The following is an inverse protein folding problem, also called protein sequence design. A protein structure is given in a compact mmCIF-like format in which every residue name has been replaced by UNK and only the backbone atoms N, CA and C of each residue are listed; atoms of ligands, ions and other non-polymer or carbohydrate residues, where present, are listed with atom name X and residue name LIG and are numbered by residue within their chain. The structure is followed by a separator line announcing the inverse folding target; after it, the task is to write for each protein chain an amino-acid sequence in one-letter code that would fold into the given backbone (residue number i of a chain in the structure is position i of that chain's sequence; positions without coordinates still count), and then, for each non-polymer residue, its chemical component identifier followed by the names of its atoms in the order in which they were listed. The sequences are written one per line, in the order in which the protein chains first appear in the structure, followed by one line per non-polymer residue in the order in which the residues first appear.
data_IF_269826365817
#
_entry.id   IF_269826365817
#
_cell.length_a   1.000
_cell.length_b   1.000
_cell.length_c   1.000
_cell.angle_alpha   90.00
_cell.angle_beta   90.00
_cell.angle_gamma   90.00
#
_symmetry.space_group_name_H-M   'P 1'
#
loop_
_entity.id
_entity.type
_entity.pdbx_description
1 polymer ?
#
# COMPACT_ATOMS: atom_id res chain seq x y z
N UNK A 1 -13.14 -33.56 -27.14
CA UNK A 1 -13.91 -32.80 -28.03
C UNK A 1 -13.64 -31.62 -28.24
N UNK A 2 -13.24 -30.75 -29.19
CA UNK A 2 -12.27 -29.50 -28.87
C UNK A 2 -13.42 -28.13 -29.70
N UNK A 3 -15.00 -28.70 -29.53
CA UNK A 3 -15.94 -27.89 -30.06
C UNK A 3 -16.35 -26.80 -28.93
N UNK A 4 -15.73 -26.88 -27.47
CA UNK A 4 -16.50 -25.62 -26.59
C UNK A 4 -15.63 -25.37 -25.95
N UNK A 5 -14.08 -25.82 -26.61
CA UNK A 5 -12.75 -24.92 -26.94
C UNK A 5 -12.93 -23.74 -27.56
N UNK A 6 -13.19 -24.32 -28.79
CA UNK A 6 -13.79 -23.32 -30.23
C UNK A 6 -14.55 -21.82 -30.00
N UNK A 7 -15.82 -22.73 -29.56
CA UNK A 7 -16.60 -21.79 -29.35
C UNK A 7 -16.70 -20.16 -28.83
N UNK A 8 -16.04 -20.85 -27.03
CA UNK A 8 -15.38 -19.74 -26.30
C UNK A 8 -13.92 -18.83 -27.08
N UNK A 9 -13.47 -19.66 -27.88
CA UNK A 9 -12.42 -18.80 -28.59
C UNK A 9 -12.81 -17.80 -29.82
N UNK A 10 -14.32 -18.58 -30.45
CA UNK A 10 -15.16 -18.12 -31.29
C UNK A 10 -15.77 -16.44 -30.99
N UNK A 11 -16.43 -16.81 -29.61
CA UNK A 11 -16.81 -15.50 -28.36
C UNK A 11 -15.90 -14.33 -28.04
N UNK A 12 -15.33 -14.50 -27.82
CA UNK A 12 -14.06 -13.92 -27.03
C UNK A 12 -13.17 -13.20 -28.29
N UNK A 13 -13.20 -14.13 -29.51
CA UNK A 13 -11.81 -13.37 -30.09
C UNK A 13 -12.58 -12.25 -31.75
N UNK A 14 -14.41 -11.92 -31.00
CA UNK A 14 -14.71 -11.27 -32.36
C UNK A 14 -14.05 -9.88 -32.86
N UNK A 15 -13.46 -9.18 -32.25
CA UNK A 15 -12.74 -7.95 -31.75
C UNK A 15 -11.47 -7.77 -32.62
N UNK A 16 -10.56 -8.72 -32.36
CA UNK A 16 -9.04 -8.76 -32.68
C UNK A 16 -8.12 -8.58 -31.66
N UNK A 17 -8.96 -8.51 -30.07
CA UNK A 17 -8.20 -8.30 -29.20
C UNK A 17 -7.22 -9.28 -28.57
N UNK A 18 -6.10 -8.98 -27.77
CA UNK A 18 -5.52 -10.28 -27.80
C UNK A 18 -6.36 -10.40 -26.37
N UNK A 19 -6.09 -11.79 -26.18
CA UNK A 19 -6.61 -13.33 -25.06
C UNK A 19 -5.76 -12.83 -23.99
N UNK A 20 -6.34 -12.07 -22.76
CA UNK A 20 -5.85 -12.34 -21.58
C UNK A 20 -5.42 -13.39 -21.21
N UNK A 21 -4.20 -13.67 -19.94
CA UNK A 21 -4.09 -14.99 -19.11
C UNK A 21 -5.46 -15.44 -18.62
N UNK A 22 -6.53 -14.26 -17.90
CA UNK A 22 -7.59 -14.92 -17.58
C UNK A 22 -8.55 -15.94 -18.18
N UNK A 23 -8.86 -15.14 -19.74
CA UNK A 23 -9.55 -16.19 -20.85
C UNK A 23 -8.88 -17.46 -21.30
N UNK A 24 -7.01 -17.18 -21.38
CA UNK A 24 -7.01 -18.18 -21.85
C UNK A 24 -6.92 -19.58 -20.30
N UNK A 25 -6.80 -19.48 -19.70
CA UNK A 25 -6.75 -20.22 -18.00
C UNK A 25 -8.15 -20.95 -18.67
N UNK A 26 -9.53 -19.99 -18.50
CA UNK A 26 -10.78 -19.69 -18.48
C UNK A 26 -11.26 -20.85 -19.81
N UNK A 27 -10.66 -20.83 -20.99
CA UNK A 27 -10.49 -21.57 -22.13
C UNK A 27 -9.66 -22.77 -21.88
N UNK A 28 -9.14 -23.25 -21.03
CA UNK A 28 -8.25 -24.25 -20.35
C UNK A 28 -9.22 -25.27 -19.74
N UNK A 29 -9.79 -24.53 -18.79
CA UNK A 29 -10.85 -25.34 -17.70
C UNK A 29 -12.03 -25.45 -18.31
N UNK A 30 -12.62 -24.42 -18.98
CA UNK A 30 -13.77 -25.13 -19.75
C UNK A 30 -13.80 -26.07 -20.76
N UNK A 31 -12.32 -27.16 -21.05
CA UNK A 31 -11.96 -27.91 -21.92
C UNK A 31 -12.36 -29.57 -21.00
N UNK A 32 -12.50 -29.39 -19.35
CA UNK A 32 -12.65 -29.51 -18.40
C UNK A 32 -14.13 -29.80 -17.87
N UNK A 33 -14.73 -29.15 -18.33
CA UNK A 33 -15.83 -29.02 -17.58
C UNK A 33 -16.30 -27.71 -17.14
N UNK A 34 -15.45 -26.61 -16.48
CA UNK A 34 -14.97 -25.82 -15.61
C UNK A 34 -15.39 -24.59 -15.82
N UNK A 35 -16.03 -23.62 -15.24
CA UNK A 35 -16.24 -22.18 -15.63
C UNK A 35 -15.49 -21.35 -14.82
N UNK A 36 -14.57 -21.26 -15.24
CA UNK A 36 -13.49 -19.97 -14.47
C UNK A 36 -14.34 -18.56 -14.47
N UNK A 37 -14.61 -18.02 -15.96
CA UNK A 37 -15.67 -16.70 -15.54
C UNK A 37 -16.98 -16.69 -14.45
N UNK A 38 -17.36 -17.55 -14.42
CA UNK A 38 -18.61 -17.67 -13.14
C UNK A 38 -17.33 -18.10 -11.83
N UNK A 39 -16.66 -18.47 -11.36
CA UNK A 39 -16.25 -18.74 -10.50
C UNK A 39 -15.76 -17.41 -10.10
N UNK A 40 -15.22 -16.67 -10.85
CA UNK A 40 -14.73 -15.26 -10.32
C UNK A 40 -15.88 -14.06 -10.16
N UNK A 41 -16.58 -14.18 -11.50
CA UNK A 41 -17.56 -12.77 -11.46
C UNK A 41 -18.62 -13.50 -10.40
N UNK A 42 -18.83 -14.43 -10.49
CA UNK A 42 -20.47 -15.04 -10.85
C UNK A 42 -21.21 -15.16 -11.71
N UNK A 43 -22.50 -15.77 -11.18
CA UNK A 43 -23.57 -16.13 -13.06
C UNK A 43 -24.84 -15.79 -12.18
N UNK A 44 -25.79 -14.82 -12.57
CA UNK A 44 -27.31 -14.97 -12.29
C UNK A 44 -27.90 -16.39 -12.43
N UNK A 45 -27.89 -17.05 -14.01
CA UNK A 45 -28.19 -17.71 -14.44
C UNK A 45 -27.48 -19.12 -13.95
N UNK A 46 -26.28 -19.70 -13.73
CA UNK A 46 -26.44 -20.31 -12.50
C UNK A 46 -26.42 -20.50 -11.13
N UNK A 47 -26.53 -19.23 -10.36
CA UNK A 47 -27.22 -19.14 -9.50
C UNK A 47 -25.45 -19.27 -8.22
N UNK A 48 -24.20 -18.96 -9.12
CA UNK A 48 -23.08 -18.92 -8.52
C UNK A 48 -22.90 -17.30 -8.23
N UNK A 49 -22.49 -17.18 -6.62
CA UNK A 49 -21.67 -16.27 -5.71
C UNK A 49 -20.41 -16.16 -6.37
N UNK A 50 -19.60 -15.48 -6.93
CA UNK A 50 -18.24 -15.72 -7.76
C UNK A 50 -17.53 -15.01 -6.58
N UNK A 51 -16.43 -15.16 -6.29
CA UNK A 51 -14.93 -15.07 -5.74
C UNK A 51 -14.82 -13.38 -5.37
N UNK A 52 -14.88 -12.32 -6.89
CA UNK A 52 -14.98 -10.90 -6.85
C UNK A 52 -15.83 -10.54 -5.69
N UNK A 53 -17.41 -11.09 -5.72
CA UNK A 53 -17.99 -10.66 -5.27
C UNK A 53 -17.84 -10.49 -3.59
N UNK A 54 -17.02 -11.84 -3.35
CA UNK A 54 -16.65 -12.06 -1.94
C UNK A 54 -15.69 -11.02 -1.13
N UNK A 55 -14.47 -10.69 -2.50
CA UNK A 55 -13.63 -9.91 -1.60
C UNK A 55 -13.87 -8.53 -1.90
N UNK A 56 -14.51 -7.82 -2.99
CA UNK A 56 -15.30 -6.51 -2.36
C UNK A 56 -16.27 -6.21 -1.98
N UNK A 57 -16.43 -6.79 -0.49
CA UNK A 57 -16.90 -6.22 0.43
C UNK A 57 -15.91 -6.03 1.47
N UNK A 58 -14.53 -5.95 0.97
CA UNK A 58 -13.60 -5.25 1.50
C UNK A 58 -13.28 -3.90 0.79
N UNK A 59 -13.75 -2.98 1.12
CA UNK A 59 -13.29 -2.04 0.29
C UNK A 59 -12.09 -1.62 -0.49
N UNK A 60 -10.88 -1.88 0.69
CA UNK A 60 -9.39 -2.15 0.13
C UNK A 60 -9.20 -3.01 -0.89
N UNK A 61 -9.81 -4.49 -0.97
CA UNK A 61 -9.62 -5.15 -2.20
C UNK A 61 -10.68 -5.12 -3.85
N UNK A 62 -11.16 -4.09 -3.71
CA UNK A 62 -12.54 -3.76 -4.91
C UNK A 62 -11.33 -4.03 -5.96
N UNK A 63 -10.07 -3.22 -6.04
CA UNK A 63 -8.85 -3.27 -6.90
C UNK A 63 -8.57 -4.39 -7.52
N UNK A 64 -8.61 -5.89 -6.90
CA UNK A 64 -8.29 -6.83 -7.02
C UNK A 64 -8.46 -7.36 -8.79
N UNK A 65 -7.71 -7.77 -9.44
CA UNK A 65 -8.05 -8.68 -10.65
C UNK A 65 -7.94 -9.88 -10.05
N UNK A 66 -8.67 -10.96 -11.67
CA UNK A 66 -8.28 -12.49 -11.36
C UNK A 66 -7.04 -12.86 -11.80
N UNK A 67 -6.00 -11.89 -12.47
CA UNK A 67 -5.03 -12.10 -12.88
C UNK A 67 -4.18 -12.13 -11.72
N UNK A 68 -4.68 -10.91 -9.98
CA UNK A 68 -3.47 -11.19 -9.02
C UNK A 68 -3.78 -12.52 -8.28
N UNK A 69 -5.35 -13.13 -8.56
CA UNK A 69 -5.77 -13.95 -7.75
C UNK A 69 -4.98 -15.17 -8.38
N UNK A 70 -4.78 -15.55 -9.81
CA UNK A 70 -4.16 -16.59 -10.51
C UNK A 70 -2.47 -16.40 -10.13
N UNK A 71 -2.03 -15.49 -10.20
CA UNK A 71 -0.74 -15.38 -9.86
C UNK A 71 -0.63 -16.13 -8.35
N UNK A 72 -1.26 -15.63 -6.95
CA UNK A 72 -0.99 -16.08 -6.01
C UNK A 72 -1.24 -17.86 -5.99
N UNK A 73 -2.14 -18.25 -6.71
CA UNK A 73 -2.52 -19.87 -6.84
C UNK A 73 -1.15 -20.07 -7.19
N UNK A 74 -0.70 -19.53 -8.76
CA UNK A 74 0.56 -20.41 -9.19
C UNK A 74 1.65 -20.16 -8.65
N UNK A 75 2.16 -19.23 -7.84
CA UNK A 75 3.01 -19.01 -6.30
C UNK A 75 2.54 -20.12 -5.73
N UNK A 76 1.99 -20.14 -4.76
CA UNK A 76 1.57 -21.58 -4.23
C UNK A 76 1.49 -23.18 -4.42
N UNK A 77 1.26 -22.94 -5.69
CA UNK A 77 1.01 -24.19 -6.45
C UNK A 77 2.85 -24.66 -6.84
N UNK A 78 3.55 -23.75 -7.55
CA UNK A 78 4.97 -23.53 -7.62
C UNK A 78 6.12 -23.76 -6.69
N UNK A 79 5.63 -23.14 -5.69
CA UNK A 79 6.34 -23.02 -3.89
C UNK A 79 5.64 -24.81 -3.63
N UNK A 80 4.72 -25.58 -3.29
CA UNK A 80 4.73 -27.03 -3.21
C UNK A 80 5.39 -27.63 -3.94
N UNK A 81 5.17 -27.65 -5.43
CA UNK A 81 6.81 -28.54 -5.99
C UNK A 81 7.69 -28.25 -5.84
N UNK A 82 8.44 -27.04 -5.67
CA UNK A 82 10.11 -26.51 -5.18
C UNK A 82 10.16 -27.27 -3.46
N UNK A 83 8.97 -27.41 -2.98
CA UNK A 83 9.34 -28.34 -1.56
C UNK A 83 9.48 -29.27 -1.33
N UNK A 84 8.52 -29.89 -2.00
CA UNK A 84 9.06 -31.54 -2.78
C UNK A 84 9.72 -31.76 -3.46
N UNK A 85 10.51 -31.16 -4.49
CA UNK A 85 11.92 -31.23 -5.06
C UNK A 85 12.72 -31.34 -4.23
N UNK A 86 12.69 -30.30 -3.42
CA UNK A 86 14.16 -30.41 -2.64
C UNK A 86 13.81 -31.23 -1.40
N UNK A 87 12.97 -32.05 -1.12
CA UNK A 87 12.75 -32.67 -0.09
C UNK A 87 13.12 -34.23 -0.87
N UNK A 88 13.14 -34.28 -2.52
CA UNK A 88 13.67 -35.37 -2.78
C UNK A 88 15.26 -34.72 -3.36
N UNK A 89 15.51 -33.82 -2.76
CA UNK A 89 17.21 -34.37 -3.10
C UNK A 89 18.07 -33.41 -4.23
N UNK A 90 16.58 -32.92 -5.06
CA UNK A 90 17.20 -32.01 -6.38
C UNK A 90 17.53 -31.16 -6.11
N UNK A 91 18.35 -30.38 -6.90
CA UNK A 91 19.13 -29.46 -7.11
C UNK A 91 19.55 -28.84 -8.34
N UNK A 92 20.14 -27.56 -8.01
CA UNK A 92 20.01 -26.56 -9.26
C UNK A 92 18.90 -26.37 -10.12
N UNK A 93 19.06 -26.65 -11.94
CA UNK A 93 17.80 -26.85 -12.51
C UNK A 93 16.83 -27.41 -12.58
N UNK A 94 17.12 -28.39 -11.79
CA UNK A 94 16.07 -30.03 -11.52
C UNK A 94 14.82 -29.31 -10.49
N UNK A 95 15.19 -28.10 -9.89
CA UNK A 95 13.82 -27.75 -8.91
C UNK A 95 13.30 -26.60 -9.42
N UNK A 96 12.07 -27.23 -9.14
CA UNK A 96 10.71 -26.12 -9.64
C UNK A 96 11.08 -24.44 -8.96
N UNK A 97 10.95 -23.85 -9.66
CA UNK A 97 10.96 -21.96 -9.49
C UNK A 97 9.89 -21.48 -9.09
N UNK A 98 9.62 -21.46 -8.00
CA UNK A 98 8.15 -20.60 -7.62
C UNK A 98 8.24 -19.82 -8.68
N UNK A 99 7.26 -19.23 -9.28
CA UNK A 99 6.52 -18.36 -10.28
C UNK A 99 5.20 -17.74 -10.12
N UNK A 100 5.28 -16.53 -10.37
CA UNK A 100 4.15 -15.94 -10.91
C UNK A 100 3.65 -15.54 -12.59
N UNK A 101 4.98 -15.45 -13.31
CA UNK A 101 4.84 -15.60 -14.60
C UNK A 101 3.76 -15.74 -15.41
N UNK A 102 3.49 -15.33 -16.35
CA UNK A 102 2.37 -15.89 -17.32
C UNK A 102 2.69 -16.99 -17.94
N UNK A 103 3.91 -17.68 -17.99
CA UNK A 103 3.70 -19.17 -18.20
C UNK A 103 3.78 -20.41 -17.38
N UNK A 104 3.71 -19.66 -16.43
CA UNK A 104 3.71 -20.66 -15.29
C UNK A 104 1.89 -20.28 -14.59
N UNK A 105 1.44 -19.22 -14.55
CA UNK A 105 0.05 -19.43 -14.66
C UNK A 105 -1.12 -20.00 -15.91
N UNK A 106 -0.21 -19.88 -17.00
CA UNK A 106 -1.15 -20.86 -18.21
C UNK A 106 -1.03 -22.04 -18.06
N UNK A 107 -0.05 -22.78 -17.44
CA UNK A 107 0.25 -24.17 -16.95
C UNK A 107 -0.43 -24.73 -15.78
N UNK A 108 -0.77 -23.73 -15.12
CA UNK A 108 -2.00 -24.30 -13.86
C UNK A 108 -3.02 -25.29 -14.59
N UNK A 109 -3.32 -26.33 -13.53
CA UNK A 109 -4.01 -27.60 -13.95
C UNK A 109 -5.47 -26.98 -13.25
N UNK A 110 -6.41 -27.33 -13.52
CA UNK A 110 -8.05 -27.18 -13.17
C UNK A 110 -8.03 -27.71 -12.02
N UNK A 111 -6.72 -28.74 -11.57
CA UNK A 111 -6.84 -28.97 -10.25
C UNK A 111 -5.72 -28.53 -9.12
N UNK A 112 -4.98 -27.78 -9.53
CA UNK A 112 -4.38 -26.68 -8.79
C UNK A 112 -5.02 -26.07 -8.77
N UNK A 113 -6.21 -25.42 -9.25
CA UNK A 113 -6.76 -24.12 -9.25
C UNK A 113 -7.90 -24.71 -7.76
N UNK A 114 -8.08 -25.88 -7.98
CA UNK A 114 -9.29 -26.41 -6.49
C UNK A 114 -8.31 -26.34 -5.29
N UNK A 115 -7.09 -27.06 -5.64
CA UNK A 115 -6.44 -27.33 -4.47
C UNK A 115 -6.34 -25.85 -3.62
N UNK A 116 -6.36 -24.57 -4.32
CA UNK A 116 -5.54 -23.50 -3.73
C UNK A 116 -6.78 -22.15 -3.56
N UNK A 117 -7.25 -22.42 -4.75
CA UNK A 117 -8.55 -21.06 -4.97
C UNK A 117 -9.20 -20.47 -3.58
N UNK A 118 -9.55 -21.80 -2.59
CA UNK A 118 -10.67 -21.12 -1.38
C UNK A 118 -9.50 -20.92 -0.35
N UNK A 119 -8.00 -20.94 0.44
CA UNK A 119 -6.97 -20.94 0.28
C UNK A 119 -6.67 -19.03 -0.09
N UNK A 120 -6.22 -18.97 -1.05
CA UNK A 120 -6.50 -18.12 -1.73
C UNK A 120 -6.95 -16.89 -1.46
N UNK A 121 -8.29 -17.06 -1.59
CA UNK A 121 -9.42 -16.38 -1.25
C UNK A 121 -9.44 -16.06 0.19
N UNK A 122 -9.68 -16.69 1.20
CA UNK A 122 -9.09 -16.15 2.34
C UNK A 122 -7.95 -15.41 2.76
N UNK A 123 -6.88 -16.02 2.12
CA UNK A 123 -5.11 -15.33 2.29
C UNK A 123 -5.96 -13.54 1.60
N UNK A 124 -6.44 -13.61 0.70
CA UNK A 124 -6.60 -12.12 0.07
C UNK A 124 -7.68 -11.61 1.47
N UNK A 125 -8.65 -12.07 1.88
CA UNK A 125 -9.49 -11.16 3.28
C UNK A 125 -8.36 -10.90 4.17
N UNK A 126 -7.20 -12.00 4.94
CA UNK A 126 -6.51 -11.89 5.74
C UNK A 126 -5.31 -10.85 5.40
N UNK A 127 -5.28 -10.85 4.28
CA UNK A 127 -4.35 -9.48 3.50
C UNK A 127 -5.14 -8.06 4.14
N UNK A 128 -6.48 -7.72 3.39
CA UNK A 128 -7.54 -7.01 3.81
C UNK A 128 -7.51 -6.43 5.68
N UNK A 129 -7.36 -7.72 6.14
CA UNK A 129 -7.33 -7.43 7.35
C UNK A 129 -6.05 -6.46 8.27
N UNK A 130 -5.03 -7.43 7.57
CA UNK A 130 -3.89 -6.77 8.16
C UNK A 130 -3.61 -5.43 7.75
N UNK A 131 -4.15 -5.12 6.08
CA UNK A 131 -3.98 -3.53 6.13
C UNK A 131 -4.86 -2.82 6.78
N UNK A 132 -6.23 -3.48 7.28
CA UNK A 132 -7.29 -2.37 8.61
C UNK A 132 -5.74 -2.37 9.15
N UNK A 133 -5.13 -3.23 10.07
CA UNK A 133 -4.38 -3.38 11.19
C UNK A 133 -3.10 -1.64 10.49
N UNK A 134 -2.93 -1.96 9.59
CA UNK A 134 -1.84 -0.61 9.23
C UNK A 134 -2.39 0.16 8.73
N UNK A 135 -3.94 0.40 8.57
CA UNK A 135 -4.78 1.83 8.63
C UNK A 135 -4.71 1.99 7.34
N UNK A 136 -4.81 1.04 6.32
CA UNK A 136 -5.06 1.25 4.78
C UNK A 136 -6.83 0.87 4.74
N UNK A 137 -7.69 1.58 4.34
CA UNK A 137 -8.89 1.14 4.75
C UNK A 137 -9.38 1.23 2.82
N UNK A 138 -9.33 1.77 2.28
CA UNK A 138 -10.03 2.28 1.09
C UNK A 138 -8.89 1.27 -0.15
N UNK A 139 -9.51 1.22 -0.99
CA UNK A 139 -8.63 0.73 -2.58
C UNK A 139 -7.58 1.79 -2.86
N UNK A 140 -8.12 3.23 -2.74
CA UNK A 140 -7.06 4.56 -3.10
C UNK A 140 -5.84 4.54 -2.67
N UNK A 141 -5.87 3.92 -1.20
CA UNK A 141 -5.16 4.79 0.04
C UNK A 141 -3.71 3.19 0.04
N UNK A 142 -4.44 2.25 -0.96
CA UNK A 142 -3.34 1.09 -1.46
C UNK A 142 -2.31 1.40 -2.23
N UNK A 143 -1.05 1.21 -1.54
CA UNK A 143 0.15 1.81 -2.70
C UNK A 143 0.78 1.24 -4.05
N UNK A 144 0.34 -0.52 -4.08
CA UNK A 144 1.02 -0.88 -5.12
C UNK A 144 -0.15 -2.28 -4.70
N UNK A 145 -1.04 -2.61 -5.52
CA UNK A 145 -1.82 -3.97 -5.91
C UNK A 145 -1.03 -4.61 -6.22
N UNK A 146 -0.27 -4.99 -6.82
CA UNK A 146 0.57 -6.46 -6.87
C UNK A 146 1.57 -6.72 -5.65
N UNK A 147 1.89 -6.05 -4.45
CA UNK A 147 2.01 -6.48 -3.23
C UNK A 147 0.88 -7.13 -2.45
N UNK A 148 -0.33 -7.00 -2.86
CA UNK A 148 -1.64 -7.73 -2.15
C UNK A 148 -1.11 -9.35 -2.56
N UNK A 149 -0.44 -9.54 -4.01
CA UNK A 149 -0.41 -11.29 -4.45
C UNK A 149 0.31 -12.06 -3.52
N UNK A 150 1.87 -11.32 -2.82
CA UNK A 150 2.64 -12.31 -2.07
C UNK A 150 2.07 -12.02 -0.88
N UNK A 151 1.15 -11.44 0.05
CA UNK A 151 0.79 -10.78 0.93
C UNK A 151 -0.64 -11.94 0.84
N UNK A 152 -1.43 -12.18 0.54
CA UNK A 152 -2.48 -12.63 0.04
C UNK A 152 -1.86 -14.34 0.46
N UNK A 153 -0.82 -14.73 -0.55
CA UNK A 153 -0.20 -15.87 -0.58
C UNK A 153 0.35 -16.24 1.26
N UNK A 154 1.35 -15.40 1.49
CA UNK A 154 1.84 -15.78 2.18
C UNK A 154 0.99 -15.96 3.94
N UNK A 155 -0.38 -15.01 3.84
CA UNK A 155 -1.70 -14.96 4.92
C UNK A 155 -2.12 -16.41 4.85
N UNK A 156 -2.38 -17.04 3.08
CA UNK A 156 -3.36 -17.85 3.16
C UNK A 156 -2.39 -19.21 3.75
N UNK A 157 -1.04 -19.33 4.05
CA UNK A 157 -0.62 -20.14 4.78
C UNK A 157 -0.05 -20.15 6.29
N UNK A 158 -0.16 -19.20 6.65
CA UNK A 158 -0.26 -18.49 7.99
C UNK A 158 -1.54 -18.40 8.73
N UNK A 159 -2.65 -18.24 8.15
CA UNK A 159 -4.12 -18.38 8.67
C UNK A 159 -4.26 -17.26 9.59
N UNK A 160 -4.36 -17.65 10.84
CA UNK A 160 -4.64 -17.04 12.35
C UNK A 160 -3.61 -16.99 13.09
N UNK A 161 -1.91 -17.30 12.43
CA UNK A 161 -1.12 -17.24 13.53
C UNK A 161 -0.51 -15.92 12.82
N UNK A 162 -0.80 -15.31 11.62
CA UNK A 162 0.25 -14.48 11.32
C UNK A 162 -0.24 -12.93 12.44
N UNK A 163 -1.32 -13.17 13.33
CA UNK A 163 -1.36 -12.05 14.65
C UNK A 163 -0.46 -11.85 15.56
N UNK A 164 0.21 -13.45 15.58
CA UNK A 164 1.88 -13.90 16.32
C UNK A 164 2.67 -12.24 16.64
N UNK A 165 2.78 -11.57 17.33
CA UNK A 165 3.83 -10.23 17.56
C UNK A 165 4.56 -10.30 16.68
N UNK A 166 5.95 -11.32 16.56
CA UNK A 166 7.06 -11.65 15.86
C UNK A 166 6.75 -11.92 14.33
N UNK A 167 5.64 -12.65 14.07
CA UNK A 167 5.17 -12.37 12.70
C UNK A 167 4.49 -11.68 12.15
N UNK A 168 3.48 -11.03 13.03
CA UNK A 168 3.54 -9.69 12.34
C UNK A 168 4.07 -8.55 12.55
N UNK A 169 4.98 -8.37 13.29
CA UNK A 169 6.16 -7.48 13.22
C UNK A 169 7.14 -7.68 11.87
N UNK A 170 7.47 -9.07 11.51
CA UNK A 170 8.05 -9.45 10.28
C UNK A 170 7.01 -8.69 8.71
N UNK A 171 6.02 -9.31 8.96
CA UNK A 171 4.98 -9.05 8.10
C UNK A 171 5.16 -7.36 7.66
N UNK A 172 4.56 -6.69 8.83
CA UNK A 172 4.59 -5.28 8.98
C UNK A 172 6.19 -4.47 8.16
N UNK A 173 6.97 -4.89 8.57
CA UNK A 173 8.68 -4.26 8.34
C UNK A 173 8.48 -4.63 6.82
N UNK A 174 8.23 -6.11 6.11
CA UNK A 174 8.20 -6.45 4.97
C UNK A 174 7.50 -5.92 3.71
N UNK A 175 6.49 -5.47 4.82
CA UNK A 175 5.23 -4.56 3.87
C UNK A 175 5.36 -3.20 3.61
N UNK A 176 6.13 -2.20 4.34
CA UNK A 176 6.61 -1.08 4.67
C UNK A 176 7.92 -0.83 3.63
N UNK A 177 8.85 -1.75 3.98
CA UNK A 177 10.00 -1.48 3.28
C UNK A 177 9.46 -1.66 1.56
N UNK A 178 9.09 -2.77 1.06
CA UNK A 178 8.51 -2.53 -0.01
C UNK A 178 7.40 -1.64 -0.70
N UNK A 179 6.68 -1.08 0.35
CA UNK A 179 5.94 0.50 -0.25
C UNK A 179 7.10 1.41 -0.31
N UNK A 180 7.41 1.55 0.77
CA UNK A 180 8.56 3.15 1.56
C UNK A 180 10.11 2.67 0.17
N UNK A 181 9.96 1.88 -0.10
CA UNK A 181 11.36 1.30 -1.06
C UNK A 181 11.07 1.41 -2.94
N UNK A 182 9.46 1.65 -3.16
CA UNK A 182 8.95 1.74 -4.10
C UNK A 182 8.91 0.30 -5.21
N UNK A 183 9.23 -0.64 -4.38
CA UNK A 183 9.77 -1.47 -5.10
C UNK A 183 9.06 -2.04 -5.83
N UNK A 184 7.70 -2.45 -5.66
CA UNK A 184 6.34 -2.63 -6.38
C UNK A 184 5.62 -2.00 -7.71
N UNK A 185 6.61 -0.55 -8.31
CA UNK A 185 5.93 -0.32 -9.34
C UNK A 185 6.18 -0.46 -10.45
N UNK A 186 6.83 -1.66 -11.16
CA UNK A 186 7.11 -2.10 -12.16
C UNK A 186 7.03 -3.75 -12.84
N UNK A 187 7.94 -4.19 -13.65
CA UNK A 187 8.11 -6.00 -13.66
C UNK A 187 8.58 -6.42 -11.88
N UNK A 188 7.13 -7.05 -11.69
CA UNK A 188 7.50 -7.39 -10.26
C UNK A 188 6.88 -8.89 -9.90
N UNK A 189 6.72 -9.51 -11.59
CA UNK A 189 6.61 -11.18 -11.17
C UNK A 189 7.57 -11.74 -10.01
N UNK A 190 8.65 -11.75 -10.96
CA UNK A 190 10.14 -12.53 -10.06
C UNK A 190 9.95 -12.12 -8.74
N UNK A 191 10.02 -10.69 -7.93
CA UNK A 191 9.81 -10.00 -7.43
C UNK A 191 8.24 -10.63 -5.96
N UNK A 192 7.25 -11.12 -6.51
CA UNK A 192 6.18 -11.72 -6.04
C UNK A 192 6.63 -13.02 -5.46
N UNK A 193 6.81 -13.48 -6.42
CA UNK A 193 7.22 -14.92 -6.26
C UNK A 193 8.34 -15.68 -5.73
N UNK A 194 9.86 -14.55 -5.10
CA UNK A 194 10.39 -14.75 -4.39
C UNK A 194 10.36 -14.50 -3.20
N UNK A 195 9.39 -13.31 -2.77
CA UNK A 195 8.58 -12.54 -1.86
C UNK A 195 7.71 -13.43 -0.78
N UNK A 196 7.11 -14.59 -1.29
CA UNK A 196 6.39 -15.81 -0.83
C UNK A 196 7.38 -16.71 -0.33
N UNK A 197 8.20 -17.13 -0.80
CA UNK A 197 9.28 -17.97 -0.72
C UNK A 197 10.25 -17.53 0.30
N UNK A 198 10.97 -16.29 0.51
CA UNK A 198 11.61 -15.85 1.39
C UNK A 198 11.05 -15.30 2.88
N UNK A 199 9.30 -14.78 2.68
CA UNK A 199 9.37 -14.27 3.71
C UNK A 199 8.74 -15.22 4.81
N UNK A 200 8.28 -16.44 4.05
CA UNK A 200 7.83 -17.62 4.78
C UNK A 200 8.83 -18.46 5.53
N UNK A 201 9.43 -18.28 5.11
CA UNK A 201 10.92 -19.31 4.86
C UNK A 201 11.78 -18.33 6.56
N UNK A 202 11.67 -17.23 5.90
CA UNK A 202 12.27 -16.06 7.30
C UNK A 202 10.80 -16.32 8.52
N UNK A 203 10.36 -16.16 8.29
CA UNK A 203 8.74 -16.31 9.14
C UNK A 203 8.81 -17.56 10.23
N UNK A 204 8.98 -18.49 9.37
CA UNK A 204 9.57 -20.25 10.02
C UNK A 204 11.22 -20.09 10.44
N UNK A 205 11.62 -19.32 10.65
CA UNK A 205 13.15 -19.54 10.81
C UNK A 205 14.33 -20.41 10.26
N UNK A 206 13.71 -20.65 8.92
CA UNK A 206 14.56 -21.33 7.87
C UNK A 206 15.06 -20.21 7.09
N UNK A 207 15.41 -19.23 7.23
CA UNK A 207 15.87 -18.29 6.13
C UNK A 207 16.31 -17.36 6.67
N UNK A 208 17.00 -16.58 5.64
CA UNK A 208 17.39 -15.35 6.04
C UNK A 208 16.48 -14.08 5.54
N UNK A 209 16.88 -12.35 5.87
CA UNK A 209 15.78 -11.60 6.07
C UNK A 209 15.47 -11.40 4.78
N UNK A 210 13.89 -11.55 3.94
CA UNK A 210 13.80 -11.30 2.78
C UNK A 210 14.81 -10.10 1.99
N UNK A 211 14.83 -10.59 0.53
CA UNK A 211 15.32 -9.34 -0.02
C UNK A 211 14.58 -7.95 -0.22
N UNK A 212 13.58 -7.94 0.03
CA UNK A 212 12.68 -6.72 0.25
C UNK A 212 13.14 -6.08 1.57
N UNK A 213 13.39 -6.55 2.15
CA UNK A 213 13.97 -5.56 3.24
C UNK A 213 15.40 -5.34 3.24
N UNK A 214 16.71 -5.96 2.39
CA UNK A 214 17.65 -5.92 2.21
C UNK A 214 17.63 -4.75 1.26
N UNK A 215 16.85 -4.73 0.04
CA UNK A 215 17.56 -3.95 -1.34
C UNK A 215 16.25 -2.40 -1.10
N UNK A 216 15.49 -2.66 -0.05
CA UNK A 216 14.81 -1.40 0.18
C UNK A 216 15.29 0.03 1.07
N UNK A 217 15.36 1.34 0.09
CA UNK A 217 16.15 2.15 0.51
C UNK A 217 15.16 3.66 0.72
N UNK A 218 15.19 4.55 1.76
CA UNK A 218 14.49 5.26 1.50
C UNK A 218 15.53 6.91 1.43
N UNK A 219 15.46 7.71 -0.05
CA UNK A 219 16.31 8.28 0.03
C UNK A 219 15.54 9.83 0.46
N UNK A 220 16.08 10.68 1.38
CA UNK A 220 15.73 11.99 2.06
C UNK A 220 15.28 12.61 1.48
N UNK A 221 15.70 13.04 0.29
CA UNK A 221 15.04 13.85 -0.95
C UNK A 221 14.06 13.53 -1.59
N UNK A 222 13.78 11.96 -1.41
CA UNK A 222 12.07 11.92 -2.05
C UNK A 222 11.35 12.15 -1.89
N UNK A 223 11.02 12.63 0.21
CA UNK A 223 10.15 14.14 0.53
C UNK A 223 9.88 15.18 -0.04
N UNK A 224 10.86 15.73 -0.72
CA UNK A 224 11.23 16.56 -1.59
C UNK A 224 9.94 16.98 -2.77
N UNK A 225 9.87 15.80 -3.41
CA UNK A 225 9.52 15.50 -4.72
C UNK A 225 8.19 14.78 -5.14
N UNK A 226 7.29 13.92 -3.38
CA UNK A 226 6.53 13.54 -3.08
C UNK A 226 5.35 14.99 -3.13
N UNK A 227 5.20 14.90 -4.42
CA UNK A 227 3.59 16.16 -4.34
C UNK A 227 2.45 15.63 -4.89
N UNK A 228 2.29 14.64 -5.18
CA UNK A 228 0.80 13.72 -6.17
C UNK A 228 0.42 12.62 -5.42
N UNK A 229 -1.00 12.65 -4.77
CA UNK A 229 -1.43 11.95 -4.19
C UNK A 229 -1.43 10.27 -4.77
N UNK A 230 -1.32 10.17 -5.72
CA UNK A 230 -0.96 9.01 -6.74
C UNK A 230 0.40 8.23 -6.31
N UNK A 231 1.74 8.88 -5.87
CA UNK A 231 2.59 8.48 -5.69
C UNK A 231 2.35 7.41 -4.59
N UNK A 232 2.77 5.98 -4.48
CA UNK A 232 3.17 5.11 -3.55
C UNK A 232 3.54 5.47 -2.19
N UNK A 233 4.80 5.55 -2.23
CA UNK A 233 5.50 6.50 -1.55
C UNK A 233 4.74 7.38 -0.03
N UNK A 234 3.66 8.56 -1.01
CA UNK A 234 2.92 10.03 -0.67
C UNK A 234 2.09 8.83 0.18
N UNK A 235 1.24 7.94 -0.44
CA UNK A 235 0.08 7.53 0.21
C UNK A 235 -0.12 6.83 1.63
N UNK A 236 1.35 5.85 1.53
CA UNK A 236 2.16 5.21 2.66
C UNK A 236 2.50 6.69 3.63
N UNK A 237 3.05 7.28 3.21
CA UNK A 237 3.37 8.38 4.39
C UNK A 237 2.37 8.79 5.41
N UNK A 238 1.47 9.02 4.46
CA UNK A 238 -0.07 9.97 4.64
C UNK A 238 -0.49 8.55 5.66
N UNK A 239 -0.72 7.84 5.22
CA UNK A 239 -1.47 6.66 6.38
C UNK A 239 -0.49 6.14 7.70
N UNK A 240 0.66 6.69 7.38
CA UNK A 240 1.68 6.41 8.37
C UNK A 240 1.11 7.40 9.79
N UNK A 241 1.56 9.01 9.20
CA UNK A 241 0.33 9.68 10.13
C UNK A 241 -0.49 9.68 11.03
N UNK A 242 -1.64 9.12 9.81
CA UNK A 242 -2.70 8.66 10.67
C UNK A 242 -2.40 7.61 11.26
N UNK A 243 -1.78 6.48 11.24
CA UNK A 243 -1.43 5.65 12.44
C UNK A 243 -0.80 6.04 13.64
N UNK A 244 -0.30 7.14 13.20
CA UNK A 244 0.48 7.53 14.47
C UNK A 244 -0.45 8.41 15.31
N UNK A 245 -1.72 8.15 15.02
CA UNK A 245 -2.66 9.15 15.69
C UNK A 245 -3.10 10.59 15.15
N UNK A 246 -2.91 11.27 14.17
CA UNK A 246 -2.97 12.44 14.03
C UNK A 246 -4.64 12.37 13.87
N UNK A 247 -4.86 13.78 14.96
CA UNK A 247 -6.44 14.13 15.15
C UNK A 247 -6.73 15.21 14.24
N UNK A 248 -7.80 15.69 13.57
CA UNK A 248 -8.33 16.88 13.35
C UNK A 248 -7.53 18.02 13.82
N UNK A 249 -7.90 19.31 13.89
CA UNK A 249 -7.68 20.81 14.10
C UNK A 249 -8.78 20.87 14.33
N UNK A 250 -9.78 20.65 13.67
CA UNK A 250 -11.39 21.75 14.52
C UNK A 250 -12.05 20.06 15.27
N UNK A 251 -12.27 18.70 14.86
CA UNK A 251 -12.84 18.09 15.75
C UNK A 251 -12.14 17.44 16.73
N UNK A 252 -10.75 17.75 17.14
CA UNK A 252 -10.53 16.77 18.44
C UNK A 252 -10.29 15.40 18.33
N UNK A 253 -10.89 14.68 17.06
CA UNK A 253 -10.62 12.95 16.87
C UNK A 253 -9.46 12.87 15.90
N UNK A 254 -9.43 11.67 16.14
CA UNK A 254 -8.26 10.69 15.45
C UNK A 254 -9.24 10.99 13.69
N UNK A 255 -8.28 11.29 12.54
CA UNK A 255 -8.95 11.35 11.79
C UNK A 255 -9.69 10.09 10.98
N UNK A 256 -8.56 9.02 11.06
CA UNK A 256 -9.73 7.59 11.17
C UNK A 256 -10.73 7.70 11.55
N UNK A 257 -11.06 7.71 12.96
CA UNK A 257 -11.88 7.94 13.29
C UNK A 257 -13.38 8.51 13.10
N UNK A 258 -12.92 10.25 11.95
CA UNK A 258 -13.92 10.91 11.51
C UNK A 258 -14.08 10.33 10.13
N UNK A 259 -12.91 9.36 9.25
CA UNK A 259 -13.57 8.92 7.91
C UNK A 259 -14.42 7.80 8.49
N UNK A 260 -13.79 6.83 9.15
CA UNK A 260 -15.04 5.98 9.78
C UNK A 260 -16.50 6.49 9.59
N UNK A 261 -16.90 7.79 10.60
CA UNK A 261 -18.25 8.58 10.66
C UNK A 261 -18.40 9.26 9.16
N UNK A 262 -18.01 8.91 8.42
CA UNK A 262 -18.51 10.05 6.61
C UNK A 262 -17.88 11.32 6.92
N UNK A 263 -17.05 11.55 7.54
CA UNK A 263 -16.88 12.93 7.77
C UNK A 263 -15.68 13.04 6.36
N UNK A 264 -15.84 14.31 5.60
CA UNK A 264 -15.26 14.51 4.58
C UNK A 264 -13.74 14.80 4.64
N UNK A 265 -12.54 13.91 4.58
CA UNK A 265 -11.24 14.42 4.57
C UNK A 265 -10.20 14.60 3.60
N UNK A 266 -9.93 15.94 3.41
CA UNK A 266 -8.51 15.49 1.88
C UNK A 266 -7.53 16.18 2.84
N UNK A 267 -6.11 16.62 1.56
CA UNK A 267 -4.72 16.62 1.93
C UNK A 267 -5.03 18.20 1.76
N UNK A 268 -4.34 18.95 2.58
CA UNK A 268 -4.59 20.11 2.61
C UNK A 268 -2.81 21.01 3.41
N UNK A 269 -2.14 21.59 2.43
CA UNK A 269 -1.16 22.59 3.02
C UNK A 269 -1.92 23.15 4.60
N UNK A 270 -0.33 23.00 5.30
CA UNK A 270 -0.22 23.21 6.49
C UNK A 270 0.35 24.80 6.55
N UNK A 271 1.56 25.26 5.91
CA UNK A 271 1.49 26.44 5.29
C UNK A 271 0.62 26.52 4.07
N UNK A 272 -0.43 27.67 4.10
CA UNK A 272 -1.67 27.57 2.85
C UNK A 272 -0.84 28.03 1.30
N UNK A 273 -1.19 27.14 0.44
CA UNK A 273 -0.61 28.14 -0.89
C UNK A 273 -0.79 29.48 -0.84
N UNK A 274 -1.53 30.50 -0.64
CA UNK A 274 -1.74 31.71 -0.64
C UNK A 274 -0.64 32.12 0.21
N UNK A 275 -0.62 32.00 1.41
CA UNK A 275 0.14 32.48 1.89
C UNK A 275 2.18 32.58 1.20
N UNK A 276 2.19 30.96 1.16
CA UNK A 276 3.36 30.70 0.39
C UNK A 276 3.60 31.47 -1.06
N UNK A 277 2.88 32.10 -1.69
CA UNK A 277 3.23 32.61 -3.15
C UNK A 277 3.15 33.67 -2.61
N UNK A 278 2.48 34.44 -1.49
CA UNK A 278 3.15 36.12 -0.84
C UNK A 278 4.58 35.74 -0.60
N UNK A 279 5.09 34.72 0.31
CA UNK A 279 6.23 34.41 0.57
C UNK A 279 7.35 34.47 -0.07
N UNK A 280 6.74 34.05 -1.35
CA UNK A 280 7.91 34.11 -2.52
C UNK A 280 8.39 32.52 -2.29
N UNK A 281 7.38 31.25 -1.91
CA UNK A 281 8.12 30.38 -1.57
C UNK A 281 7.70 29.56 -2.86
N UNK A 282 8.89 28.47 -3.28
CA UNK A 282 8.20 27.89 -4.57
C UNK A 282 7.65 26.65 -4.45
N UNK A 283 6.48 26.77 -5.90
CA UNK A 283 5.51 25.37 -5.91
C UNK A 283 6.40 24.12 -5.56
N UNK A 284 7.66 24.05 -6.02
CA UNK A 284 8.54 22.85 -5.83
C UNK A 284 8.90 22.49 -4.55
N UNK A 285 8.59 22.92 -3.70
CA UNK A 285 8.81 23.49 -1.85
C UNK A 285 7.32 23.06 -1.51
N UNK A 286 6.67 23.97 -1.55
CA UNK A 286 5.81 24.15 -0.46
C UNK A 286 4.29 22.83 -1.03
N UNK A 287 4.04 22.77 -2.06
CA UNK A 287 3.51 21.67 -2.61
C UNK A 287 3.69 19.80 -2.17
N UNK A 288 5.16 19.78 -1.61
CA UNK A 288 5.84 18.59 -1.41
C UNK A 288 4.97 17.88 -0.14
N UNK A 289 5.30 16.52 0.29
CA UNK A 289 4.48 16.11 1.38
C UNK A 289 4.60 16.86 2.66
N UNK A 290 5.90 17.07 2.79
CA UNK A 290 6.53 17.91 4.39
C UNK A 290 5.54 18.98 4.29
N UNK A 291 4.67 19.83 3.53
CA UNK A 291 4.21 20.69 4.06
C UNK A 291 2.47 20.38 3.90
N UNK A 292 2.21 19.62 3.82
CA UNK A 292 1.04 18.63 3.59
C UNK A 292 0.17 17.56 4.68
N UNK A 293 -0.86 17.94 4.58
CA UNK A 293 -1.70 17.09 5.97
C UNK A 293 -3.38 16.34 5.45
N UNK A 294 -3.70 15.39 6.47
CA UNK A 294 -5.03 15.13 6.10
C UNK A 294 -5.40 15.97 7.36
N UNK A 295 -6.79 16.98 6.72
CA UNK A 295 -7.77 17.62 7.47
C UNK A 295 -9.31 17.50 7.10
N UNK A 296 -10.28 17.36 7.85
CA UNK A 296 -11.42 17.80 7.80
C UNK A 296 -11.92 18.83 7.16
N UNK A 297 -13.21 18.50 5.76
CA UNK A 297 -13.24 20.13 5.44
C UNK A 297 -13.76 21.00 6.36
N UNK A 298 -14.10 20.97 7.64
CA UNK A 298 -14.44 22.19 8.39
C UNK A 298 -13.12 22.82 8.81
N UNK A 299 -11.97 22.32 9.44
CA UNK A 299 -10.78 22.39 9.61
C UNK A 299 -10.09 23.49 8.31
N UNK A 300 -9.92 22.35 7.44
CA UNK A 300 -9.77 23.13 6.15
C UNK A 300 -10.12 24.40 5.66
N UNK A 301 -11.67 24.95 5.83
CA UNK A 301 -12.91 26.21 5.38
C UNK A 301 -11.79 27.18 6.96
N UNK A 302 -11.48 27.00 8.17
CA UNK A 302 -11.03 27.86 8.83
C UNK A 302 -9.14 28.54 8.42
N UNK A 303 -8.68 27.50 7.74
CA UNK A 303 -7.11 27.38 7.62
C UNK A 303 -7.44 28.79 6.96
N UNK A 304 -8.26 28.56 5.17
CA UNK A 304 -8.29 29.16 3.89
C UNK A 304 -6.92 29.59 3.33
N UNK A 305 -6.61 30.68 3.27
CA UNK A 305 -5.40 31.30 2.87
C UNK A 305 -4.84 32.10 3.96
N UNK A 306 -4.63 32.45 5.16
CA UNK A 306 -4.21 32.54 5.87
C UNK A 306 -2.61 32.14 6.52
N UNK A 307 -2.10 32.81 7.19
CA UNK A 307 -0.97 32.25 8.06
C UNK A 307 -1.17 31.32 8.87
N UNK A 308 -0.22 30.44 9.26
CA UNK A 308 -0.55 29.48 10.37
C UNK A 308 -0.95 30.41 11.84
N UNK A 309 -0.33 31.03 12.41
CA UNK A 309 -0.64 31.75 13.27
C UNK A 309 -1.51 32.40 13.52
N UNK A 310 -2.48 32.55 12.27
CA UNK A 310 -3.24 33.59 12.04
C UNK A 310 -5.05 32.35 12.23
N UNK A 311 -4.65 31.59 11.41
CA UNK A 311 -5.98 30.46 11.77
C UNK A 311 -5.51 29.62 12.83
N UNK A 312 -4.61 29.15 13.72
CA UNK A 312 -4.69 28.35 14.76
C UNK A 312 -5.23 29.36 15.72
N UNK A 313 -4.98 30.13 16.18
CA UNK A 313 -5.68 31.44 16.93
C UNK A 313 -7.33 31.70 16.54
N UNK A 314 -8.10 31.54 15.33
CA UNK A 314 -9.30 31.36 15.01
C UNK A 314 -9.82 29.94 15.45
N UNK A 315 -9.01 28.73 14.92
CA UNK A 315 -9.50 27.30 15.58
C UNK A 315 -9.30 27.44 16.93
N UNK A 316 -8.78 27.77 17.60
CA UNK A 316 -8.60 27.89 19.60
C UNK A 316 -9.71 28.31 19.39
N UNK A 317 -10.14 29.56 19.20
CA UNK A 317 -10.85 30.55 19.72
C UNK A 317 -12.32 30.43 19.22
N UNK A 318 -12.22 29.53 18.66
CA UNK A 318 -13.89 29.62 17.49
C UNK A 318 -14.77 28.73 18.98
N UNK A 319 -16.22 28.76 18.69
CA UNK A 319 -17.06 28.51 19.77
C UNK A 319 -16.88 27.23 20.41
N UNK A 320 -17.20 27.01 19.43
CA UNK A 320 -17.53 25.53 19.13
C UNK A 320 -16.34 24.18 19.35
N UNK A 321 -15.10 24.70 19.16
CA UNK A 321 -14.03 24.50 19.69
C UNK A 321 -13.52 24.36 20.59
N UNK A 322 -12.83 25.62 21.14
CA UNK A 322 -12.51 25.96 22.51
C UNK A 322 -11.12 25.48 22.73
N UNK A 323 -10.06 25.33 22.22
CA UNK A 323 -8.71 24.64 22.75
C UNK A 323 -8.00 25.66 23.42
N UNK A 324 -7.12 25.18 24.53
CA UNK A 324 -6.28 25.91 25.14
C UNK A 324 -5.04 25.40 24.28
N UNK A 325 -3.82 26.46 24.43
CA UNK A 325 -2.64 26.15 23.73
C UNK A 325 -2.04 24.59 23.53
N UNK A 326 -2.38 24.16 24.80
CA UNK A 326 -1.35 22.97 25.02
C UNK A 326 -2.45 21.84 24.32
N UNK A 327 -4.09 21.84 24.24
CA UNK A 327 -4.52 20.69 23.21
C UNK A 327 -3.97 21.21 22.06
N UNK A 328 -4.37 22.22 21.23
CA UNK A 328 -3.90 22.37 20.17
C UNK A 328 -2.46 21.58 19.73
N UNK A 329 -1.56 21.56 20.82
CA UNK A 329 0.04 21.35 20.29
C UNK A 329 -0.10 20.18 20.12
N UNK A 330 -1.26 18.80 21.19
CA UNK A 330 -1.06 18.05 21.27
C UNK A 330 -1.49 17.31 19.53
N UNK A 331 -2.66 17.92 19.33
CA UNK A 331 -3.41 17.58 18.13
C UNK A 331 -1.96 18.10 16.89
N UNK A 332 -1.19 19.23 16.80
CA UNK A 332 -0.65 19.34 15.93
C UNK A 332 1.10 18.62 16.25
N UNK A 333 1.20 17.93 17.45
CA UNK A 333 2.51 17.04 17.39
C UNK A 333 2.07 15.31 16.88
N UNK A 334 0.44 15.23 16.87
CA UNK A 334 0.04 13.93 16.30
C UNK A 334 0.15 14.13 14.89
N UNK A 335 0.75 15.11 14.17
CA UNK A 335 0.79 15.09 12.77
C UNK A 335 2.36 15.26 12.88
N UNK A 336 2.96 15.45 13.64
CA UNK A 336 4.19 15.52 13.67
C UNK A 336 4.85 17.22 12.98
N UNK A 337 3.93 17.94 13.57
CA UNK A 337 4.06 19.48 13.37
C UNK A 337 4.80 19.40 15.17
N UNK A 338 5.70 20.45 14.96
CA UNK A 338 6.41 21.41 15.98
C UNK A 338 5.46 23.11 16.28
N UNK A 339 4.50 22.73 17.51
CA UNK A 339 3.81 24.30 17.50
C UNK A 339 4.29 25.10 17.43
N UNK A 340 5.30 25.51 18.18
CA UNK A 340 6.12 27.34 18.14
C UNK A 340 6.66 27.09 17.24
N UNK A 341 7.03 26.85 15.95
CA UNK A 341 7.15 26.90 14.12
C UNK A 341 5.90 27.73 13.71
N UNK A 342 4.61 26.76 13.89
CA UNK A 342 3.81 27.30 13.29
C UNK A 342 3.43 29.01 13.97
N UNK A 343 3.16 28.83 15.53
CA UNK A 343 2.56 30.26 15.82
C UNK A 343 3.69 31.59 15.46
N UNK A 344 4.79 31.34 15.12
CA UNK A 344 5.86 32.38 14.72
C UNK A 344 5.98 32.12 13.26
N UNK A 345 4.73 31.85 12.41
CA UNK A 345 5.06 31.47 10.73
C UNK A 345 6.28 31.42 10.29
N UNK A 346 6.94 30.33 10.96
CA UNK A 346 8.54 30.10 10.29
C UNK A 346 8.12 28.76 9.75
N UNK A 347 8.51 28.86 8.00
CA UNK A 347 8.18 27.98 7.27
C UNK A 347 9.42 27.16 7.26
N UNK A 348 10.33 27.76 7.02
CA UNK A 348 11.58 26.92 6.73
C UNK A 348 12.25 26.33 8.08
N UNK A 349 12.07 26.76 9.60
CA UNK A 349 12.50 25.89 10.93
C UNK A 349 11.34 24.97 10.11
N UNK A 350 9.70 25.08 10.43
CA UNK A 350 8.63 23.97 10.12
C UNK A 350 9.44 23.13 9.05
N UNK A 351 9.26 23.17 8.10
CA UNK A 351 9.49 22.60 6.76
C UNK A 351 11.01 21.69 7.25
N UNK A 352 12.21 22.41 7.58
CA UNK A 352 13.29 21.32 8.25
C UNK A 352 13.44 20.33 9.28
N UNK A 353 12.39 20.88 10.50
CA UNK A 353 11.85 20.11 11.72
C UNK A 353 11.16 18.92 11.20
N UNK A 354 9.94 19.08 10.25
CA UNK A 354 9.06 18.48 10.25
C UNK A 354 9.57 16.94 9.12
N UNK A 355 9.97 17.83 8.22
CA UNK A 355 10.68 16.84 7.08
C UNK A 355 12.43 15.73 8.05
N UNK A 356 12.43 15.90 9.04
CA UNK A 356 13.78 14.87 9.85
C UNK A 356 12.06 13.81 10.93
N UNK A 357 11.12 14.78 11.26
CA UNK A 357 10.64 13.53 12.31
C UNK A 357 9.83 12.45 10.89
N UNK A 358 9.37 12.87 9.83
CA UNK A 358 8.82 12.19 9.08
C UNK A 358 9.68 11.21 8.15
N UNK A 359 11.16 11.62 8.50
CA UNK A 359 12.21 10.55 8.08
C UNK A 359 12.24 9.68 9.44
N UNK A 360 12.37 9.83 10.11
CA UNK A 360 12.27 9.00 11.64
C UNK A 360 10.99 8.29 11.56
N UNK A 361 9.96 8.55 11.21
CA UNK A 361 8.70 7.88 11.08
C UNK A 361 8.93 6.93 10.14
N UNK A 362 9.61 7.47 8.84
CA UNK A 362 9.96 5.82 7.83
C UNK A 362 10.64 5.23 8.25
N UNK A 363 11.88 5.53 8.78
CA UNK A 363 13.09 4.85 9.84
C UNK A 363 12.52 3.48 10.93
N UNK A 364 11.51 3.93 11.48
CA UNK A 364 10.51 3.31 12.39
C UNK A 364 9.69 1.79 11.40
N UNK A 365 9.24 2.81 10.39
CA UNK A 365 8.26 1.53 9.79
C UNK A 365 8.95 0.96 8.94
N UNK A 366 9.94 1.39 8.36
CA UNK A 366 10.67 -0.12 7.54
C UNK A 366 11.57 -0.60 8.19
N UNK A 367 12.06 -0.27 9.51
CA UNK A 367 13.17 -0.60 10.65
C UNK A 367 14.47 -0.77 10.03
N UNK A 368 15.00 0.11 9.39
CA UNK A 368 16.08 0.76 9.21
C UNK A 368 16.53 2.48 9.07
N UNK A 369 17.75 2.34 9.52
CA UNK A 369 18.50 3.85 9.74
C UNK A 369 18.22 4.47 7.94
N UNK A 370 18.26 5.59 7.91
CA UNK A 370 18.30 6.35 6.40
C UNK A 370 19.73 7.26 6.95
N UNK A 371 20.77 7.01 6.03
CA UNK A 371 21.90 7.80 6.21
C UNK A 371 22.43 9.28 6.38
N UNK A 372 22.69 9.21 6.82
CA UNK A 372 22.83 11.14 7.43
C UNK A 372 23.79 12.01 6.33
N UNK A 373 24.69 10.99 5.68
CA UNK A 373 25.43 11.73 4.70
C UNK A 373 24.37 11.89 3.33
N UNK A 374 23.02 11.15 3.36
CA UNK A 374 22.17 11.39 2.45
C UNK A 374 21.46 12.41 2.70
N UNK A 375 21.53 12.94 3.82
CA UNK A 375 20.57 14.04 4.38
C UNK A 375 21.61 15.55 4.30
N UNK A 376 22.55 15.49 4.39
CA UNK A 376 23.45 16.45 3.95
C UNK A 376 23.97 16.97 2.97
N UNK A 377 24.23 16.00 2.15
CA UNK A 377 24.58 16.02 0.52
C UNK A 377 23.17 16.80 0.25
N UNK A 378 21.87 16.63 0.68
CA UNK A 378 20.72 17.66 0.15
C UNK A 378 20.70 19.00 0.51
N UNK A 379 21.34 19.59 1.84
CA UNK A 379 21.34 20.81 2.40
C UNK A 379 22.49 21.45 1.29
N UNK A 380 23.29 21.04 1.01
CA UNK A 380 24.36 21.62 -0.23
C UNK A 380 23.38 21.88 -1.67
N UNK A 381 22.72 20.84 -2.05
CA UNK A 381 21.64 20.97 -3.14
C UNK A 381 21.24 22.08 -3.25
N UNK A 382 20.07 22.58 -2.24
CA UNK A 382 19.03 23.49 -1.94
C UNK A 382 19.64 24.87 -1.79
N UNK A 383 20.43 24.96 -1.57
CA UNK A 383 21.60 26.02 -1.84
C UNK A 383 21.90 26.66 -3.44
N UNK A 384 21.78 25.79 -3.95
CA UNK A 384 21.90 25.96 -5.37
C UNK A 384 21.28 25.67 -6.27
N UNK A 385 20.00 25.58 -5.51
CA UNK A 385 18.92 25.13 -6.46
C UNK A 385 18.15 27.01 -6.39
N UNK A 386 18.51 27.74 -5.40
CA UNK A 386 18.30 29.29 -4.94
C UNK A 386 19.05 30.26 -5.97
N UNK A 387 19.96 29.55 -6.36
CA UNK A 387 20.61 31.07 -7.57
C UNK A 387 20.35 31.14 -8.97
#
# INVERSE_FOLDING_TARGET
SKEPVCLEFEKVNTGGVPLSVFELVTASFAADGFNLRDDWFGSNLRQKFGRRNVLNKEAILQGVEPTDFLQAISILNTLKKRRADLAEGKTGKSVTAVSAKRVSVLALSLEDYHCWADDVEKGFLLAAKFLHHECFMHSWDLPYRTQLVPLAAVLSKLQGNWLEPKIYDKLARWFWCGVLGELYGGAVETRIANDVEELLNWIEGEGEEPRTIYEASFQPGRLLTLRSRLSAAYKALSVLILRNGAQDFFWKSTIQKLDYGEIALDIHHIFPKIWCENNNISPAVYNSIINKTSISYKANRMIGGRSPAEYLSQIQTHQQVGLEDAEMDAILRSHFIEPSLLRQDSFEAFFADRKKQLLKLIEQAMGKNISQDDVAELETATDEIDV
#
